data_IF_433022217100
#
_entry.id   IF_433022217100
#
_cell.length_a   1.000
_cell.length_b   1.000
_cell.length_c   1.000
_cell.angle_alpha   90.00
_cell.angle_beta   90.00
_cell.angle_gamma   90.00
#
_symmetry.space_group_name_H-M   'P 1'
#
loop_
_entity.id
_entity.type
_entity.pdbx_description
1 polymer ?
#
# COMPACT_ATOMS: atom_id res chain seq x y z
N UNK A 1 38.54 -41.05 -2.93
CA UNK A 1 38.13 -40.46 -1.94
C UNK A 1 38.10 -38.82 -2.75
N UNK A 2 39.21 -38.28 -3.45
CA UNK A 2 39.47 -36.74 -4.26
C UNK A 2 37.68 -36.52 -4.81
N UNK A 3 37.56 -37.53 -5.77
CA UNK A 3 35.66 -37.24 -6.60
C UNK A 3 34.87 -36.90 -5.56
N UNK A 4 34.84 -37.68 -4.57
CA UNK A 4 33.45 -37.79 -3.32
C UNK A 4 33.35 -36.78 -2.87
N UNK A 5 34.87 -36.21 -2.72
CA UNK A 5 34.52 -34.70 -1.81
C UNK A 5 34.32 -32.98 -2.60
N UNK A 6 35.14 -33.52 -3.70
CA UNK A 6 34.70 -32.30 -5.02
C UNK A 6 33.18 -32.31 -5.24
N UNK A 7 32.73 -33.38 -5.08
CA UNK A 7 31.08 -33.89 -5.44
C UNK A 7 30.42 -33.14 -4.39
N UNK A 8 30.85 -33.57 -2.76
CA UNK A 8 30.02 -32.83 -1.90
C UNK A 8 30.02 -31.17 -1.81
N UNK A 9 31.39 -30.63 -2.17
CA UNK A 9 31.91 -28.99 -1.97
C UNK A 9 30.92 -28.49 -3.21
N UNK A 10 30.85 -28.97 -4.20
CA UNK A 10 29.64 -28.49 -5.35
C UNK A 10 28.42 -28.71 -5.32
N UNK A 11 28.10 -29.65 -4.41
CA UNK A 11 26.44 -29.43 -3.87
C UNK A 11 26.10 -28.07 -2.68
N UNK A 12 27.28 -28.10 -1.99
CA UNK A 12 27.35 -27.31 -0.87
C UNK A 12 26.93 -25.27 -1.26
N UNK A 13 27.91 -25.35 -2.15
CA UNK A 13 27.82 -24.61 -3.31
C UNK A 13 26.61 -24.20 -3.66
N UNK A 14 26.09 -24.56 -4.29
CA UNK A 14 24.84 -24.95 -4.99
C UNK A 14 23.94 -24.62 -4.21
N UNK A 15 23.76 -25.17 -2.49
CA UNK A 15 22.85 -24.88 -1.98
C UNK A 15 22.92 -23.33 -1.31
N UNK A 16 23.99 -23.16 -0.82
CA UNK A 16 24.46 -21.94 -0.38
C UNK A 16 23.90 -20.62 -1.41
N UNK A 17 23.65 -20.41 -2.73
CA UNK A 17 22.94 -19.60 -3.72
C UNK A 17 21.38 -19.82 -3.91
N UNK A 18 21.04 -20.47 -3.61
CA UNK A 18 19.52 -20.58 -3.46
C UNK A 18 18.86 -20.05 -2.60
N UNK A 19 19.54 -19.36 -1.64
CA UNK A 19 18.50 -18.75 -0.36
C UNK A 19 18.82 -17.30 -0.40
N UNK A 20 18.97 -17.17 -1.21
CA UNK A 20 18.62 -15.49 -1.62
C UNK A 20 17.00 -15.01 -2.25
N UNK A 21 15.94 -15.47 -1.59
CA UNK A 21 14.85 -15.46 -2.24
C UNK A 21 14.57 -13.84 -1.32
N UNK A 22 14.10 -12.74 -2.55
CA UNK A 22 14.22 -11.32 -1.77
C UNK A 22 13.06 -11.56 -0.95
N UNK A 23 12.97 -11.18 0.42
CA UNK A 23 11.68 -11.00 0.89
C UNK A 23 10.74 -9.69 0.41
N UNK A 24 9.79 -10.37 -0.47
CA UNK A 24 8.96 -9.00 -0.97
C UNK A 24 8.00 -8.54 0.17
N UNK A 25 8.68 -7.66 0.44
CA UNK A 25 8.00 -6.75 1.72
C UNK A 25 6.22 -6.25 1.01
N UNK A 26 5.24 -7.09 1.16
CA UNK A 26 3.57 -6.95 0.31
C UNK A 26 3.66 -5.64 1.74
N UNK A 27 3.44 -4.23 1.13
CA UNK A 27 3.11 -3.53 2.28
C UNK A 27 1.73 -3.71 2.56
N UNK A 28 1.87 -3.98 4.09
CA UNK A 28 0.73 -4.14 4.90
C UNK A 28 -0.77 -3.15 4.42
N UNK A 29 -1.66 -4.07 4.31
CA UNK A 29 -2.72 -3.71 3.43
C UNK A 29 -3.50 -2.15 4.27
N UNK A 30 -2.55 -1.55 5.40
CA UNK A 30 -2.93 -0.12 5.71
C UNK A 30 -2.07 1.30 4.74
N UNK A 31 -1.68 1.02 3.69
CA UNK A 31 -0.83 2.06 3.38
C UNK A 31 -1.77 2.63 2.19
N UNK A 32 -2.74 2.39 2.02
CA UNK A 32 -3.80 2.81 0.78
C UNK A 32 -3.67 4.40 0.51
N UNK A 33 -4.53 5.00 1.71
CA UNK A 33 -4.85 6.46 1.92
C UNK A 33 -3.73 7.01 1.81
N UNK A 34 -2.37 6.89 2.93
CA UNK A 34 -1.12 7.18 2.10
C UNK A 34 -0.59 7.18 0.80
N UNK A 35 -0.37 5.98 0.08
CA UNK A 35 -0.07 6.43 -1.43
C UNK A 35 -1.34 7.38 -1.89
N UNK A 36 -2.50 6.90 -2.08
CA UNK A 36 -3.29 7.80 -2.52
C UNK A 36 -3.23 9.28 -2.42
N UNK A 37 -2.85 9.77 -1.03
CA UNK A 37 -2.65 10.77 -0.64
C UNK A 37 -1.53 11.75 -1.33
N UNK A 38 -0.29 10.89 -1.39
CA UNK A 38 0.88 11.33 -1.93
C UNK A 38 1.12 11.57 -3.57
N UNK A 39 -0.13 10.56 -4.21
CA UNK A 39 0.19 10.83 -5.65
C UNK A 39 -0.91 11.69 -5.64
N UNK A 40 -1.74 12.16 -5.28
CA UNK A 40 -2.81 12.93 -5.30
C UNK A 40 -2.10 14.63 -4.85
N UNK A 41 -1.24 14.41 -3.80
CA UNK A 41 0.37 15.74 -3.65
C UNK A 41 0.76 16.17 -4.54
N UNK A 42 0.68 15.22 -5.81
CA UNK A 42 1.67 15.33 -6.90
C UNK A 42 1.03 16.19 -8.25
N UNK A 43 -0.36 16.36 -8.09
CA UNK A 43 -0.86 17.36 -8.66
C UNK A 43 -1.30 18.36 -8.48
N UNK A 44 -0.36 19.23 -7.94
CA UNK A 44 -0.40 20.33 -7.36
C UNK A 44 -1.28 21.37 -6.33
N UNK A 45 -2.31 20.63 -6.34
CA UNK A 45 -3.93 21.04 -6.12
C UNK A 45 -4.25 20.44 -4.32
N UNK A 46 -3.84 20.83 -3.60
CA UNK A 46 -4.23 20.51 -2.06
C UNK A 46 -5.47 20.81 -1.46
N UNK A 47 -5.84 21.80 -1.70
CA UNK A 47 -7.07 22.75 -1.21
C UNK A 47 -6.51 23.38 -0.34
N UNK A 48 -7.62 24.14 0.18
CA UNK A 48 -7.40 25.14 1.79
C UNK A 48 -7.14 24.13 2.77
N UNK A 49 -5.91 24.43 3.74
CA UNK A 49 -5.99 24.13 4.97
C UNK A 49 -7.07 24.21 5.78
N UNK A 50 -7.47 23.23 6.58
CA UNK A 50 -9.13 22.88 7.26
C UNK A 50 -9.05 23.67 8.47
N UNK A 51 -7.52 24.34 8.75
CA UNK A 51 -8.07 25.61 9.61
C UNK A 51 -8.23 26.99 9.57
N UNK A 52 -8.23 27.34 7.95
CA UNK A 52 -8.71 28.26 7.35
C UNK A 52 -10.72 27.90 7.06
N UNK A 53 -11.40 26.84 7.52
CA UNK A 53 -12.92 26.83 7.60
C UNK A 53 -13.53 27.51 8.32
N UNK A 54 -14.91 28.07 8.06
CA UNK A 54 -15.57 27.91 9.62
C UNK A 54 -15.63 27.51 10.69
N UNK A 55 -15.97 25.95 9.79
CA UNK A 55 -16.22 24.90 10.84
C UNK A 55 -15.01 23.24 10.78
N UNK A 56 -14.82 22.57 10.98
CA UNK A 56 -13.98 21.75 11.26
C UNK A 56 -14.42 20.51 9.97
N UNK A 57 -13.79 19.85 9.15
CA UNK A 57 -14.40 19.25 8.38
C UNK A 57 -14.82 17.27 9.01
N UNK A 58 -15.35 16.87 8.10
CA UNK A 58 -15.58 15.57 8.62
C UNK A 58 -13.95 15.04 8.82
N UNK A 59 -13.42 14.65 9.92
CA UNK A 59 -12.20 13.38 9.74
C UNK A 59 -12.04 12.22 9.28
N UNK A 60 -10.97 12.02 8.61
CA UNK A 60 -11.14 10.39 7.59
C UNK A 60 -11.62 9.02 7.87
N UNK A 61 -11.69 8.79 9.45
CA UNK A 61 -12.59 7.72 9.65
C UNK A 61 -13.92 7.85 9.91
N UNK A 62 -14.50 9.07 10.50
CA UNK A 62 -15.85 9.73 9.99
C UNK A 62 -16.03 9.89 8.35
N UNK A 63 -14.97 9.72 7.60
CA UNK A 63 -15.60 10.30 6.27
C UNK A 63 -15.89 8.43 5.90
N UNK A 64 -14.75 7.47 6.05
CA UNK A 64 -14.46 5.87 5.17
C UNK A 64 -16.19 5.43 5.98
N UNK A 65 -16.77 6.11 7.45
CA UNK A 65 -18.49 5.65 7.85
C UNK A 65 -19.34 5.96 7.38
N UNK A 66 -19.15 7.06 7.01
CA UNK A 66 -20.58 7.68 6.05
C UNK A 66 -20.49 6.94 4.78
N UNK A 67 -19.16 6.99 4.03
CA UNK A 67 -19.33 6.31 2.28
C UNK A 67 -19.81 4.66 2.82
N UNK A 68 -19.53 4.13 4.09
CA UNK A 68 -19.16 2.88 3.87
C UNK A 68 -21.16 2.56 4.82
N UNK A 69 -21.61 3.26 5.37
CA UNK A 69 -23.21 3.45 5.33
C UNK A 69 -23.73 4.04 4.17
N UNK A 70 -23.25 4.82 3.33
CA UNK A 70 -24.03 4.96 2.14
C UNK A 70 -23.71 4.09 1.13
N UNK A 71 -23.21 3.10 1.56
CA UNK A 71 -22.67 1.34 0.31
C UNK A 71 -21.71 1.76 -0.59
N UNK A 72 -20.89 2.81 -0.49
CA UNK A 72 -19.92 3.75 -0.98
C UNK A 72 -18.63 2.53 -1.54
N UNK A 73 -18.30 2.51 0.01
CA UNK A 73 -17.43 1.52 0.74
C UNK A 73 -17.56 0.58 0.76
N UNK A 74 -16.98 -1.04 0.89
CA UNK A 74 -17.30 -2.20 1.18
C UNK A 74 -17.15 -2.07 2.86
N UNK A 75 -16.24 -1.51 3.59
CA UNK A 75 -15.69 -1.60 4.93
C UNK A 75 -15.61 0.03 5.33
N UNK A 76 -15.60 0.24 6.28
CA UNK A 76 -15.05 1.75 6.77
C UNK A 76 -13.82 1.58 7.31
N UNK A 77 -13.02 1.31 6.23
CA UNK A 77 -11.29 1.37 6.57
C UNK A 77 -10.64 2.27 6.10
N UNK A 78 -9.36 2.74 6.61
CA UNK A 78 -8.77 3.76 5.89
C UNK A 78 -8.27 2.96 4.50
N UNK A 79 -8.33 1.65 4.03
CA UNK A 79 -7.34 0.87 2.96
C UNK A 79 -9.22 1.29 1.80
N UNK A 80 -10.12 0.93 2.05
CA UNK A 80 -11.24 1.17 1.48
C UNK A 80 -11.22 2.51 0.99
N UNK A 81 -10.96 3.61 1.96
CA UNK A 81 -11.21 5.13 1.93
C UNK A 81 -10.27 5.01 0.44
N UNK A 82 -8.81 4.62 0.66
CA UNK A 82 -8.09 4.69 -0.03
C UNK A 82 -8.04 4.47 -1.57
N UNK A 83 -8.76 3.45 -1.49
CA UNK A 83 -8.87 2.74 -3.11
C UNK A 83 -10.14 3.26 -3.47
N UNK A 84 -10.92 4.07 -2.88
CA UNK A 84 -12.27 4.55 -3.32
C UNK A 84 -11.88 5.79 -3.72
N UNK A 85 -10.96 7.00 -2.80
CA UNK A 85 -10.53 7.85 -3.55
C UNK A 85 -9.42 7.59 -4.76
N UNK A 86 -8.74 6.88 -4.88
CA UNK A 86 -7.87 6.48 -5.81
C UNK A 86 -8.42 6.23 -7.07
N UNK A 87 -9.53 5.51 -7.18
CA UNK A 87 -10.51 5.12 -8.40
C UNK A 87 -11.16 6.27 -8.63
N UNK A 88 -12.05 7.40 -7.54
CA UNK A 88 -12.20 8.25 -8.41
C UNK A 88 -11.66 9.33 -8.96
N UNK A 89 -10.29 9.72 -8.22
CA UNK A 89 -9.82 10.47 -8.86
C UNK A 89 -8.26 10.14 -9.68
N UNK A 90 -8.85 8.72 -10.34
CA UNK A 90 -8.04 7.87 -11.25
C UNK A 90 -6.11 8.07 -11.09
N UNK A 91 -5.90 8.01 -10.16
CA UNK A 91 -4.67 7.70 -8.92
C UNK A 91 -4.15 6.51 -8.74
N UNK A 92 -2.85 6.11 -9.86
CA UNK A 92 -1.97 4.96 -9.38
C UNK A 92 -1.88 4.80 -8.31
N UNK A 93 -2.07 3.60 -7.62
CA UNK A 93 -1.96 3.05 -6.60
C UNK A 93 -1.34 1.48 -6.06
N UNK A 94 0.00 1.29 -6.84
CA UNK A 94 0.46 0.04 -7.18
C UNK A 94 0.61 -1.09 -5.94
N UNK A 95 0.65 -0.71 -4.87
CA UNK A 95 0.39 -1.33 -3.69
C UNK A 95 -0.28 -2.11 -2.69
N UNK A 96 -1.89 -1.28 -3.54
CA UNK A 96 -3.20 -1.84 -3.02
C UNK A 96 -4.16 -2.86 -3.21
N UNK A 97 -3.57 -3.61 -4.26
CA UNK A 97 -4.44 -4.46 -4.92
C UNK A 97 -4.85 -4.12 -6.42
N UNK A 98 -4.65 -4.32 -7.06
CA UNK A 98 -5.67 -4.46 -8.15
C UNK A 98 -5.99 -6.13 -8.54
#
# INVERSE_FOLDING_TARGET
MKTRLATVVLIVVLILAATAIPASANPPDAACWGQASAAFAQTGEMGQHASEQPTPRLGLRNLARALYDAGDIPQPSMTALGIFVATELGLSIEACGT
#
